data_IF_944211990055
#
_entry.id   IF_944211990055
#
_cell.length_a   1.000
_cell.length_b   1.000
_cell.length_c   1.000
_cell.angle_alpha   90.00
_cell.angle_beta   90.00
_cell.angle_gamma   90.00
#
_symmetry.space_group_name_H-M   'P 1'
#
loop_
_entity.id
_entity.type
_entity.pdbx_description
1 polymer ?
#
# COMPACT_ATOMS: atom_id res chain seq x y z
N UNK A 1 -6.89 6.76 -3.56
CA UNK A 1 -7.92 7.29 -2.93
C UNK A 1 -8.98 5.95 -3.10
N UNK A 2 -9.07 5.49 -4.26
CA UNK A 2 -10.42 4.69 -4.81
C UNK A 2 -10.88 3.45 -4.27
N UNK A 3 -9.49 3.06 -3.11
CA UNK A 3 -10.40 1.76 -2.39
C UNK A 3 -10.58 2.04 -0.81
N UNK A 4 -10.67 3.67 -0.56
CA UNK A 4 -10.91 3.70 1.07
C UNK A 4 -11.21 5.63 0.78
N UNK A 5 -12.64 5.12 0.63
CA UNK A 5 -13.13 6.52 0.75
C UNK A 5 -13.17 7.43 2.21
N UNK A 6 -13.26 7.00 3.28
CA UNK A 6 -13.03 7.46 4.40
C UNK A 6 -11.35 8.12 4.94
N UNK A 7 -10.94 7.39 4.14
CA UNK A 7 -9.04 7.76 4.68
C UNK A 7 -8.91 9.30 4.72
N UNK A 8 -8.47 9.87 4.95
CA UNK A 8 -8.30 11.40 5.02
C UNK A 8 -8.00 12.19 3.69
N UNK A 9 -8.46 12.86 3.49
CA UNK A 9 -8.10 13.51 2.00
C UNK A 9 -7.36 15.00 2.24
N UNK A 10 -7.02 15.35 3.39
CA UNK A 10 -6.08 16.66 3.57
C UNK A 10 -5.09 15.86 4.76
N UNK A 11 -3.89 16.11 4.74
CA UNK A 11 -2.41 16.07 6.42
C UNK A 11 -3.15 16.92 6.98
N UNK A 12 -3.22 15.58 8.08
CA UNK A 12 -3.63 16.25 9.89
C UNK A 12 -5.36 16.16 9.86
N UNK A 13 -6.02 15.58 9.15
CA UNK A 13 -7.56 14.98 9.36
C UNK A 13 -6.85 13.75 10.11
N UNK A 14 -8.23 13.24 11.02
CA UNK A 14 -8.69 12.70 11.54
C UNK A 14 -9.33 12.04 9.95
N UNK A 15 -9.62 10.31 10.16
CA UNK A 15 -10.54 9.46 9.66
C UNK A 15 -10.29 8.01 9.62
N UNK A 16 -11.08 7.00 8.95
CA UNK A 16 -11.22 5.92 8.82
C UNK A 16 -10.48 4.87 7.51
N UNK A 17 -10.29 3.56 7.99
CA UNK A 17 -9.87 2.74 6.99
C UNK A 17 -10.35 1.11 7.06
N UNK A 18 -10.70 1.42 5.53
CA UNK A 18 -10.85 -0.18 5.25
C UNK A 18 -9.37 -0.79 5.45
N UNK A 19 -10.09 -2.09 6.67
CA UNK A 19 -8.72 -3.10 6.72
C UNK A 19 -8.83 -4.22 5.68
N UNK A 20 -7.43 -4.54 4.99
CA UNK A 20 -8.09 -5.57 4.36
C UNK A 20 -8.42 -6.77 4.85
N UNK A 21 -9.28 -7.60 4.33
CA UNK A 21 -9.86 -8.87 4.65
C UNK A 21 -8.61 -10.23 5.24
N UNK A 22 -9.01 -11.30 6.00
CA UNK A 22 -8.39 -12.41 6.39
C UNK A 22 -7.73 -12.16 7.54
N UNK A 23 -6.48 -13.14 8.38
CA UNK A 23 -6.41 -13.25 9.02
C UNK A 23 -5.71 -11.55 9.54
N UNK A 24 -4.89 -10.73 9.26
CA UNK A 24 -4.45 -9.16 9.57
C UNK A 24 -5.84 -8.50 9.75
N UNK A 25 -6.94 -8.78 9.12
CA UNK A 25 -8.35 -7.80 9.86
C UNK A 25 -8.33 -7.94 11.19
N UNK A 26 -8.05 -9.08 11.79
CA UNK A 26 -8.13 -9.31 13.43
C UNK A 26 -6.98 -9.14 14.40
N UNK A 27 -5.77 -8.73 13.65
CA UNK A 27 -4.45 -8.73 14.40
C UNK A 27 -4.16 -7.44 15.08
N UNK A 28 -5.03 -5.68 14.91
CA UNK A 28 -4.94 -5.07 15.63
C UNK A 28 -5.51 -5.07 17.00
N UNK A 29 -5.32 -5.51 17.98
CA UNK A 29 -5.96 -5.58 19.47
C UNK A 29 -5.51 -4.71 20.09
N UNK A 30 -4.04 -3.96 19.85
CA UNK A 30 -3.83 -2.57 20.70
C UNK A 30 -3.82 -1.58 19.40
N UNK A 31 -3.98 -0.15 20.16
CA UNK A 31 -3.70 0.92 19.16
C UNK A 31 -2.53 0.83 18.38
N UNK A 32 -2.28 1.25 17.57
CA UNK A 32 -1.00 1.37 17.08
C UNK A 32 -0.02 2.38 16.21
N UNK A 33 0.71 2.96 16.54
CA UNK A 33 0.83 4.39 15.58
C UNK A 33 2.13 4.17 14.57
N UNK A 34 1.26 4.59 13.53
CA UNK A 34 1.99 4.25 11.87
C UNK A 34 1.97 5.61 11.35
N UNK A 35 3.14 5.59 10.44
CA UNK A 35 2.82 6.51 9.20
C UNK A 35 2.32 6.00 8.00
N UNK A 36 1.34 7.48 7.58
CA UNK A 36 0.31 7.10 6.38
C UNK A 36 0.99 7.81 5.71
N UNK A 37 0.96 7.19 4.20
CA UNK A 37 1.29 7.28 2.93
C UNK A 37 0.19 6.64 1.89
N UNK A 38 -0.65 8.25 1.53
CA UNK A 38 -1.42 8.17 0.27
C UNK A 38 -1.07 7.72 -0.93
N UNK A 39 -1.62 7.02 -1.81
CA UNK A 39 -1.35 7.17 -3.43
C UNK A 39 -1.92 8.14 -3.88
N UNK A 40 -2.29 9.72 -4.49
CA UNK A 40 -2.84 10.32 -5.12
C UNK A 40 -2.53 10.40 -6.62
N UNK A 41 -1.72 9.26 -7.32
CA UNK A 41 -2.10 8.90 -8.73
C UNK A 41 -2.74 7.84 -9.66
N UNK A 42 -3.54 7.76 -10.01
CA UNK A 42 -4.42 6.66 -10.61
C UNK A 42 -3.36 6.05 -11.87
N UNK A 43 -2.18 6.31 -12.17
CA UNK A 43 -1.18 6.03 -12.81
C UNK A 43 -0.11 5.17 -12.14
N UNK A 44 -0.04 3.59 -13.29
CA UNK A 44 1.77 3.43 -12.19
C UNK A 44 2.81 4.18 -12.19
N UNK A 45 2.96 5.95 -11.91
CA UNK A 45 3.47 6.57 -11.37
C UNK A 45 3.51 7.07 -10.09
N UNK A 46 2.82 5.86 -9.16
CA UNK A 46 2.07 6.09 -8.00
C UNK A 46 3.11 7.35 -7.22
N UNK A 47 2.92 8.66 -7.51
CA UNK A 47 3.00 9.45 -6.13
C UNK A 47 2.49 8.98 -4.83
N UNK A 48 3.22 8.91 -3.69
CA UNK A 48 2.79 8.58 -2.47
C UNK A 48 3.34 10.10 -1.78
N UNK A 49 2.05 10.82 -1.07
CA UNK A 49 2.22 11.81 0.12
C UNK A 49 2.00 11.11 0.98
N UNK A 50 3.11 11.83 1.84
CA UNK A 50 3.39 11.53 3.57
C UNK A 50 1.91 12.60 3.92
N UNK A 51 1.02 11.39 4.92
CA UNK A 51 -0.33 12.45 5.32
C UNK A 51 0.00 12.60 7.13
N UNK A 52 1.62 12.38 7.32
CA UNK A 52 1.42 12.22 8.70
C UNK A 52 1.27 11.03 9.71
N UNK A 53 2.15 10.90 11.00
CA UNK A 53 1.62 10.12 11.89
C UNK A 53 0.28 9.82 12.29
N UNK A 54 -0.35 8.52 12.57
CA UNK A 54 -1.37 8.31 12.59
C UNK A 54 -1.84 7.29 14.15
N UNK A 55 -2.46 7.15 14.93
CA UNK A 55 -2.91 6.17 15.97
C UNK A 55 -4.06 5.60 15.11
N UNK A 56 -3.91 4.25 14.80
CA UNK A 56 -4.62 3.42 14.13
C UNK A 56 -5.64 2.88 15.14
N UNK A 57 -6.52 3.11 15.75
CA UNK A 57 -8.10 2.51 16.83
C UNK A 57 -8.62 0.93 15.79
N UNK A 58 -8.59 0.24 16.56
CA UNK A 58 -9.89 -0.83 16.34
C UNK A 58 -10.94 0.15 16.51
N UNK A 59 -12.06 -0.05 15.73
CA UNK A 59 -13.53 0.80 16.00
C UNK A 59 -14.29 -0.60 16.04
N UNK A 60 -15.71 -0.02 15.68
CA UNK A 60 -16.92 -1.03 15.20
C UNK A 60 -16.85 -1.20 13.87
N UNK A 61 -17.35 -2.28 13.45
CA UNK A 61 -17.20 -2.45 11.62
C UNK A 61 -18.30 -1.48 11.24
N UNK A 62 -17.94 -1.10 10.13
CA UNK A 62 -19.45 -0.84 9.37
C UNK A 62 -20.65 -0.97 9.53
N UNK A 63 -21.43 0.30 9.81
CA UNK A 63 -22.71 0.01 9.86
C UNK A 63 -23.60 0.05 8.91
N UNK A 64 -24.76 -0.93 8.35
CA UNK A 64 -25.46 -0.45 7.26
C UNK A 64 -25.46 0.67 6.83
N UNK A 65 -25.61 1.79 7.68
CA UNK A 65 -26.36 3.19 7.23
C UNK A 65 -24.72 3.75 6.90
N UNK A 66 -23.81 3.54 7.43
CA UNK A 66 -22.74 4.12 6.60
C UNK A 66 -21.87 3.15 5.66
N UNK A 67 -22.24 2.17 5.41
CA UNK A 67 -22.32 1.09 4.40
C UNK A 67 -23.07 1.62 2.84
N UNK A 68 -23.93 2.20 3.20
CA UNK A 68 -25.31 2.95 2.51
C UNK A 68 -24.57 4.17 1.83
N UNK A 69 -23.51 4.94 2.35
CA UNK A 69 -22.39 5.93 1.96
C UNK A 69 -21.57 5.67 1.20
N UNK A 70 -21.28 4.43 0.93
CA UNK A 70 -19.89 4.21 0.49
C UNK A 70 -20.36 4.15 -1.50
N UNK A 71 -19.46 4.33 -2.30
CA UNK A 71 -19.79 4.40 -3.99
C UNK A 71 -19.87 3.10 -4.64
N UNK A 72 -21.12 2.26 -5.10
CA UNK A 72 -21.37 1.22 -5.48
C UNK A 72 -19.70 0.37 -5.96
N UNK A 73 -18.61 1.63 -6.72
CA UNK A 73 -17.42 0.63 -7.00
C UNK A 73 -16.69 0.47 -6.32
N UNK A 74 -16.44 0.95 -5.19
CA UNK A 74 -15.72 0.68 -4.07
C UNK A 74 -16.42 -0.71 -3.22
N UNK A 75 -18.09 -0.52 -3.48
CA UNK A 75 -18.65 -2.06 -2.64
C UNK A 75 -17.82 -2.92 -3.21
N UNK A 76 -17.84 -2.76 -4.87
CA UNK A 76 -17.74 -4.10 -5.67
C UNK A 76 -16.19 -4.91 -5.98
N UNK A 77 -15.39 -3.30 -5.28
CA UNK A 77 -13.85 -3.46 -5.32
C UNK A 77 -13.61 -4.58 -3.90
N UNK A 78 -14.63 -3.84 -2.66
CA UNK A 78 -14.37 -4.53 -1.70
C UNK A 78 -14.61 -6.18 -1.59
N UNK A 79 -16.05 -6.42 -2.07
CA UNK A 79 -16.35 -7.98 -2.40
C UNK A 79 -15.95 -8.36 -2.58
N UNK A 80 -15.38 -8.05 -4.60
CA UNK A 80 -14.10 -8.68 -4.79
C UNK A 80 -13.13 -9.25 -3.98
N UNK A 81 -12.43 -8.65 -3.13
CA UNK A 81 -11.68 -8.84 -2.13
C UNK A 81 -11.73 -9.54 -0.95
N UNK A 82 -13.32 -9.36 -0.75
CA UNK A 82 -13.84 -10.44 0.00
C UNK A 82 -13.58 -12.25 -0.72
N UNK A 83 -14.21 -12.13 -1.82
CA UNK A 83 -14.08 -13.17 -2.21
C UNK A 83 -12.50 -13.92 -2.58
N UNK A 84 -11.19 -13.41 -2.95
CA UNK A 84 -10.44 -13.44 -2.55
C UNK A 84 -9.67 -13.77 -1.50
N UNK A 85 -9.70 -13.58 -0.39
CA UNK A 85 -9.17 -13.35 0.33
C UNK A 85 -10.25 -14.07 1.79
N UNK A 86 -11.20 -14.19 1.80
CA UNK A 86 -12.12 -14.97 3.00
C UNK A 86 -12.56 -16.29 2.38
N UNK A 87 -11.75 -17.28 3.35
CA UNK A 87 -12.44 -18.63 2.83
C UNK A 87 -13.36 -19.21 2.19
N UNK A 88 -14.35 -18.89 3.49
CA UNK A 88 -15.59 -19.01 3.79
C UNK A 88 -16.51 -18.16 1.88
N UNK A 89 -16.03 -17.15 1.97
CA UNK A 89 -16.73 -16.66 0.38
C UNK A 89 -16.20 -17.03 -1.45
N UNK A 90 -14.70 -17.94 -1.44
CA UNK A 90 -14.46 -18.16 -1.94
C UNK A 90 -15.23 -18.88 -3.53
N UNK A 91 -16.24 -19.38 -2.90
CA UNK A 91 -17.23 -19.82 -3.57
C UNK A 91 -18.46 -19.47 -4.03
N UNK A 92 -18.93 -18.37 -3.37
CA UNK A 92 -19.54 -17.52 -4.09
C UNK A 92 -19.21 -16.48 -4.87
N UNK A 93 -20.48 -16.06 -5.60
CA UNK A 93 -20.47 -14.50 -6.54
C UNK A 93 -20.12 -13.58 -5.60
N UNK A 94 -19.48 -12.41 -6.69
CA UNK A 94 -19.11 -11.54 -5.88
C UNK A 94 -20.12 -10.38 -5.95
N UNK A 95 -21.41 -11.00 -6.68
CA UNK A 95 -22.90 -10.12 -6.62
C UNK A 95 -23.56 -10.73 -5.20
N UNK A 96 -23.38 -11.45 -4.84
CA UNK A 96 -23.95 -12.32 -3.67
C UNK A 96 -23.53 -11.62 -2.35
N UNK A 97 -22.24 -12.08 -2.51
CA UNK A 97 -21.33 -10.84 -1.46
C UNK A 97 -21.26 -9.85 -1.37
N UNK A 98 -21.98 -9.12 -2.05
CA UNK A 98 -22.25 -7.31 -2.01
C UNK A 98 -23.61 -7.05 -1.83
N UNK A 99 -24.68 -8.22 -1.97
CA UNK A 99 -25.80 -8.40 -1.45
C UNK A 99 -25.87 -8.96 0.03
N UNK A 100 -24.98 -9.76 0.49
CA UNK A 100 -24.87 -9.95 2.08
C UNK A 100 -24.24 -8.86 2.80
N UNK A 101 -23.74 -7.66 2.42
CA UNK A 101 -23.14 -6.52 2.77
C UNK A 101 -23.97 -5.47 2.71
N UNK A 102 -24.86 -5.36 2.05
CA UNK A 102 -26.06 -4.37 1.51
C UNK A 102 -27.19 -5.03 2.00
N UNK A 103 -27.50 -5.87 2.54
CA UNK A 103 -28.38 -6.17 3.82
C UNK A 103 -28.24 -6.15 5.00
N UNK A 104 -26.50 -6.10 5.34
CA UNK A 104 -25.88 -5.83 6.66
C UNK A 104 -25.85 -7.10 7.19
N UNK A 105 -26.19 -8.64 6.78
CA UNK A 105 -25.44 -9.85 7.05
C UNK A 105 -23.82 -9.71 7.18
N UNK A 106 -23.43 -9.33 6.58
CA UNK A 106 -22.11 -9.15 6.79
C UNK A 106 -21.54 -7.57 6.77
N UNK A 107 -20.33 -7.35 7.54
CA UNK A 107 -20.39 -6.38 7.98
C UNK A 107 -18.40 -5.60 7.70
N UNK A 108 -18.08 -4.65 7.05
CA UNK A 108 -16.73 -4.24 6.54
C UNK A 108 -16.23 -4.26 7.73
N UNK A 109 -14.85 -4.41 8.14
CA UNK A 109 -14.16 -4.18 9.34
C UNK A 109 -13.30 -2.49 8.76
N UNK A 110 -13.24 -2.12 9.98
CA UNK A 110 -13.01 -0.60 9.98
C UNK A 110 -11.85 0.03 11.27
N UNK A 111 -11.34 0.80 10.84
CA UNK A 111 -9.89 1.26 11.73
C UNK A 111 -10.56 2.84 11.76
N UNK A 112 -10.28 3.71 12.94
CA UNK A 112 -9.96 5.11 13.00
C UNK A 112 -8.54 5.59 13.14
N UNK A 113 -8.30 6.26 12.49
CA UNK A 113 -6.90 6.94 12.34
C UNK A 113 -7.25 8.04 12.70
N UNK A 114 -6.67 8.44 13.58
CA UNK A 114 -6.29 9.73 14.78
C UNK A 114 -4.95 10.43 14.47
N UNK A 115 -5.01 11.58 14.12
CA UNK A 115 -3.70 12.30 13.68
C UNK A 115 -3.24 12.54 14.82
N UNK A 116 -1.57 12.51 14.93
CA UNK A 116 -0.94 12.30 15.83
C UNK A 116 0.44 13.76 15.73
N UNK A 117 0.15 14.37 14.35
CA UNK A 117 1.38 14.92 13.93
C UNK A 117 2.28 14.52 13.13
N UNK A 118 3.13 15.46 11.89
CA UNK A 118 3.86 15.08 11.42
C UNK A 118 5.29 14.23 11.43
N UNK A 119 5.70 14.82 12.72
CA UNK A 119 6.74 14.19 13.55
C UNK A 119 6.69 12.77 13.96
N UNK A 120 7.47 12.06 14.14
CA UNK A 120 7.20 10.63 14.42
C UNK A 120 7.10 10.68 16.27
N UNK A 121 6.25 10.71 16.83
CA UNK A 121 5.77 10.60 18.44
C UNK A 121 6.76 9.77 19.48
N UNK A 122 6.78 8.65 18.52
CA UNK A 122 7.26 6.88 19.52
C UNK A 122 8.67 7.32 19.62
N UNK A 123 9.86 7.67 18.11
CA UNK A 123 10.93 8.03 18.41
C UNK A 123 11.59 9.16 17.02
N UNK A 124 11.94 10.44 17.47
CA UNK A 124 12.44 11.67 16.84
C UNK A 124 13.33 11.30 16.14
N UNK A 125 14.69 10.22 16.32
CA UNK A 125 15.34 9.78 15.61
C UNK A 125 14.58 9.24 14.08
N UNK A 126 13.52 8.60 14.41
CA UNK A 126 12.98 7.64 12.64
C UNK A 126 11.95 8.31 12.44
N UNK A 127 12.05 9.70 11.84
CA UNK A 127 11.10 10.41 11.85
C UNK A 127 11.06 10.94 10.11
N UNK A 128 10.32 10.20 9.92
CA UNK A 128 9.59 9.84 8.17
C UNK A 128 9.56 11.67 7.04
N UNK A 129 9.30 12.23 8.36
CA UNK A 129 9.45 13.64 7.31
C UNK A 129 10.20 14.43 7.58
N UNK A 130 11.55 14.38 8.79
CA UNK A 130 12.72 14.98 8.62
C UNK A 130 13.81 13.89 7.86
N UNK A 131 13.33 12.87 7.32
CA UNK A 131 14.03 12.49 6.11
C UNK A 131 13.81 12.60 4.87
N UNK A 132 12.22 12.82 4.61
CA UNK A 132 11.54 13.85 3.41
C UNK A 132 12.49 14.98 3.58
N UNK A 133 12.61 16.18 4.63
CA UNK A 133 12.87 17.22 4.11
C UNK A 133 14.30 17.28 3.78
N UNK A 134 15.16 16.33 4.60
CA UNK A 134 16.66 16.10 4.17
C UNK A 134 16.72 15.53 2.25
N UNK A 135 16.11 14.84 1.91
CA UNK A 135 15.95 14.15 0.77
C UNK A 135 16.03 15.46 -0.16
N UNK A 136 14.79 16.01 -0.17
CA UNK A 136 14.80 16.78 -0.98
C UNK A 136 15.13 18.39 -0.66
N UNK A 137 16.24 19.14 0.52
CA UNK A 137 16.93 19.93 0.73
C UNK A 137 18.22 19.82 0.09
N UNK A 138 18.65 18.19 0.12
CA UNK A 138 19.67 17.91 -0.88
C UNK A 138 20.02 18.43 -2.04
N UNK A 139 20.14 19.20 -2.68
CA UNK A 139 20.33 19.43 -3.73
C UNK A 139 20.63 18.24 -4.87
N UNK A 140 20.18 18.07 -6.17
CA UNK A 140 20.55 16.94 -7.00
C UNK A 140 22.36 16.72 -7.09
N UNK A 141 22.65 16.21 -6.69
CA UNK A 141 24.18 15.66 -6.86
C UNK A 141 24.55 15.75 -7.97
N UNK A 142 25.33 16.91 -8.37
CA UNK A 142 25.45 16.79 -10.07
C UNK A 142 26.25 15.35 -10.19
N UNK A 143 25.90 14.61 -11.04
CA UNK A 143 26.67 13.48 -11.53
C UNK A 143 27.99 14.15 -12.44
N UNK A 144 29.11 14.17 -10.88
CA UNK A 144 29.62 14.40 -11.54
C UNK A 144 30.63 13.72 -13.09
N UNK A 145 30.81 13.94 -14.17
CA UNK A 145 30.95 13.58 -15.14
C UNK A 145 32.27 12.53 -15.37
N UNK A 146 32.21 11.27 -15.06
CA UNK A 146 32.78 10.82 -15.33
C UNK A 146 33.56 10.75 -17.00
N UNK A 147 34.61 11.33 -17.04
CA UNK A 147 35.40 11.22 -17.84
C UNK A 147 35.94 10.69 -18.00
N UNK A 148 35.11 9.14 -19.04
CA UNK A 148 35.95 8.05 -19.58
C UNK A 148 36.75 8.75 -20.55
N UNK A 149 37.89 8.91 -20.39
CA UNK A 149 38.71 8.77 -21.66
C UNK A 149 39.04 6.96 -22.31
N UNK A 150 38.45 6.91 -22.98
CA UNK A 150 38.74 5.58 -23.76
C UNK A 150 40.13 5.89 -24.54
N UNK A 151 41.46 5.58 -24.07
CA UNK A 151 42.44 5.21 -24.45
C UNK A 151 41.97 3.90 -25.53
N UNK A 152 42.10 4.35 -26.77
CA UNK A 152 42.38 3.65 -28.15
C UNK A 152 43.47 3.20 -27.64
N UNK A 153 43.41 1.69 -28.05
CA UNK A 153 44.94 1.04 -28.71
C UNK A 153 44.07 -0.88 -28.16
N UNK A 154 44.30 -1.41 -30.03
CA UNK A 154 44.05 -2.51 -30.64
C UNK A 154 44.95 -3.62 -29.83
N UNK A 155 44.48 -4.06 -30.13
CA UNK A 155 45.17 -6.09 -30.16
C UNK A 155 44.18 -6.90 -29.74
N UNK A 156 44.14 -7.76 -31.56
CA UNK A 156 43.55 -8.30 -31.73
C UNK A 156 44.26 -9.74 -30.93
N UNK A 157 43.77 -10.65 -30.59
CA UNK A 157 42.76 -12.49 -31.44
C UNK A 157 42.75 -12.89 -30.33
N UNK A 158 41.73 -14.21 -30.78
CA UNK A 158 41.46 -14.99 -30.31
C UNK A 158 40.82 -16.22 -29.53
N UNK A 159 39.90 -16.10 -29.46
CA UNK A 159 39.17 -17.90 -29.83
C UNK A 159 38.62 -18.67 -28.03
N UNK A 160 37.43 -18.81 -27.77
CA UNK A 160 36.75 -19.60 -28.06
C UNK A 160 35.40 -19.78 -27.06
N UNK A 161 34.29 -20.17 -28.12
CA UNK A 161 33.21 -20.32 -27.83
C UNK A 161 33.16 -21.58 -26.40
N UNK A 162 32.40 -21.55 -25.53
CA UNK A 162 31.82 -22.45 -24.59
C UNK A 162 30.41 -21.89 -24.36
N UNK A 163 29.26 -22.89 -25.00
CA UNK A 163 28.12 -22.31 -24.54
C UNK A 163 27.96 -23.94 -23.61
N UNK A 164 27.31 -22.93 -22.12
CA UNK A 164 27.19 -24.03 -20.97
C UNK A 164 25.80 -23.63 -21.05
N UNK A 165 25.02 -25.46 -21.31
CA UNK A 165 24.01 -26.15 -21.09
C UNK A 165 23.55 -26.14 -19.65
N UNK A 166 22.52 -25.84 -19.40
CA UNK A 166 22.33 -26.50 -17.99
C UNK A 166 20.52 -27.14 -18.10
N UNK A 167 20.12 -27.91 -17.94
CA UNK A 167 18.79 -29.05 -18.05
C UNK A 167 17.76 -28.69 -16.94
N UNK A 168 16.78 -28.74 -16.43
CA UNK A 168 15.45 -28.94 -16.31
C UNK A 168 15.47 -30.28 -15.70
N UNK A 169 15.08 -30.90 -14.91
CA UNK A 169 15.03 -32.66 -14.33
C UNK A 169 13.50 -32.73 -14.82
N UNK A 170 13.21 -33.96 -15.08
CA UNK A 170 11.78 -34.49 -15.33
C UNK A 170 11.43 -35.72 -14.03
N UNK A 171 10.27 -35.57 -13.09
CA UNK A 171 9.93 -36.56 -12.36
C UNK A 171 9.30 -38.08 -12.97
N UNK A 172 10.05 -39.21 -12.33
CA UNK A 172 9.25 -40.52 -12.54
C UNK A 172 7.79 -40.49 -11.95
#
# INVERSE_FOLDING_TARGET
LNQNPWCPYAPGKDGYMFVGLGGDAVKLVEPEQRALFVNVSEDQKSKLFFAGFYEVCKVEDVTLDEWNTIPDYVKSQYSQTTKDKVAECSHMSVRDIKAQYDIGVRRAPCRRLRFLGFRNPKDPSRDAYQALITHFATPPRTAAAATNKRKSEDRLSNVRKTRVRLSLPQRP
#
